data_IF_640628804644
#
_entry.id   IF_640628804644
#
_cell.length_a   1.000
_cell.length_b   1.000
_cell.length_c   1.000
_cell.angle_alpha   90.00
_cell.angle_beta   90.00
_cell.angle_gamma   90.00
#
_symmetry.space_group_name_H-M   'P 1'
#
loop_
_entity.id
_entity.type
_entity.pdbx_description
1 polymer ?
#
# COMPACT_ATOMS: atom_id res chain seq x y z
N UNK A 1 30.75 27.18 36.36
CA UNK A 1 32.09 28.68 36.26
C UNK A 1 32.09 29.71 35.57
N UNK A 2 31.34 30.93 36.12
CA UNK A 2 31.02 32.05 35.37
C UNK A 2 29.34 31.83 34.82
N UNK A 3 28.79 32.76 35.68
CA UNK A 3 28.26 34.26 35.32
C UNK A 3 27.79 34.88 34.14
N UNK A 4 26.82 35.98 34.00
CA UNK A 4 25.80 36.65 34.69
C UNK A 4 24.88 37.26 33.46
N UNK A 5 23.76 37.27 34.08
CA UNK A 5 22.39 38.17 33.75
C UNK A 5 21.95 39.09 32.66
N UNK A 6 20.99 39.88 32.78
CA UNK A 6 19.87 40.32 31.90
C UNK A 6 19.47 41.98 32.66
N UNK A 7 19.47 42.95 32.20
CA UNK A 7 18.53 42.84 30.54
C UNK A 7 18.82 43.88 29.77
N UNK A 8 18.22 44.96 28.92
CA UNK A 8 16.86 45.64 29.19
C UNK A 8 16.71 46.81 27.82
N UNK A 9 15.28 47.75 27.57
CA UNK A 9 14.84 48.20 26.96
C UNK A 9 14.90 49.69 26.71
N UNK A 10 14.74 50.51 25.83
CA UNK A 10 14.15 51.77 25.88
C UNK A 10 13.84 52.28 24.14
N UNK A 11 13.13 53.67 24.78
CA UNK A 11 12.85 54.28 23.57
C UNK A 11 13.58 55.39 22.88
N UNK A 12 13.11 55.70 21.51
CA UNK A 12 13.27 56.94 20.90
C UNK A 12 12.45 57.87 19.45
N UNK A 13 11.63 58.44 19.48
CA UNK A 13 11.05 59.24 18.52
C UNK A 13 10.91 60.59 19.24
N UNK A 14 10.56 61.52 18.38
CA UNK A 14 10.36 61.29 17.28
C UNK A 14 10.71 62.97 16.48
N UNK A 15 11.24 63.49 15.12
CA UNK A 15 10.88 64.87 15.09
C UNK A 15 9.76 65.24 13.78
N UNK A 16 9.45 65.80 13.75
CA UNK A 16 8.08 66.61 12.79
C UNK A 16 8.65 68.08 12.20
N UNK A 17 8.21 67.71 10.58
CA UNK A 17 7.36 68.62 9.75
C UNK A 17 7.93 69.99 9.51
N UNK A 18 7.71 71.17 8.12
CA UNK A 18 6.64 70.83 7.05
C UNK A 18 7.10 71.17 5.84
N UNK A 19 5.51 71.08 5.65
CA UNK A 19 4.37 71.35 4.68
C UNK A 19 5.48 72.64 3.22
N UNK A 20 4.52 72.33 2.21
CA UNK A 20 4.66 73.33 1.46
C UNK A 20 2.88 72.70 0.33
N UNK A 21 1.51 73.58 0.74
CA UNK A 21 0.81 72.82 -0.02
C UNK A 21 0.24 74.13 -1.62
N UNK A 22 -0.77 73.62 -2.49
CA UNK A 22 -1.48 74.52 -2.99
C UNK A 22 -2.76 73.62 -3.59
N UNK A 23 -3.58 74.38 -3.79
CA UNK A 23 -4.97 74.09 -4.06
C UNK A 23 -5.36 74.50 -5.47
N UNK A 24 -6.64 73.04 -6.26
CA UNK A 24 -7.18 73.83 -7.22
C UNK A 24 -8.11 72.72 -7.39
N UNK A 25 -9.89 72.82 -8.13
CA UNK A 25 -10.45 72.62 -7.72
C UNK A 25 -12.09 71.98 -8.26
N UNK A 26 -12.41 70.58 -8.12
CA UNK A 26 -13.93 70.41 -8.58
C UNK A 26 -14.62 70.54 -10.30
N UNK A 27 -15.01 69.32 -10.75
CA UNK A 27 -16.38 68.92 -9.95
C UNK A 27 -16.71 67.63 -10.55
N UNK A 28 -17.87 66.77 -10.78
CA UNK A 28 -17.99 65.55 -10.94
C UNK A 28 -18.29 64.44 -11.70
N UNK A 29 -18.16 63.06 -11.92
CA UNK A 29 -18.39 62.00 -12.91
C UNK A 29 -18.41 60.28 -12.38
N UNK A 30 -19.65 60.38 -12.25
CA UNK A 30 -19.47 58.29 -12.48
C UNK A 30 -19.41 57.50 -11.47
N UNK A 31 -19.86 56.97 -10.81
CA UNK A 31 -19.68 54.99 -9.96
C UNK A 31 -19.12 54.15 -11.54
N UNK A 32 -18.58 53.24 -11.04
CA UNK A 32 -18.52 52.12 -11.17
C UNK A 32 -17.42 51.20 -11.29
N UNK A 33 -17.31 49.94 -10.01
CA UNK A 33 -16.03 48.96 -10.55
C UNK A 33 -15.05 49.33 -10.45
N UNK A 34 -14.24 48.47 -9.59
CA UNK A 34 -14.40 47.22 -8.93
C UNK A 34 -13.05 46.60 -8.24
N UNK A 35 -13.38 46.14 -7.30
CA UNK A 35 -12.39 45.23 -5.83
C UNK A 35 -12.00 44.30 -6.40
N UNK A 36 -11.78 44.24 -8.06
CA UNK A 36 -11.47 42.68 -8.50
C UNK A 36 -9.98 42.46 -8.70
N UNK A 37 -9.07 43.66 -9.05
CA UNK A 37 -7.92 43.80 -9.24
C UNK A 37 -7.10 43.16 -8.51
N UNK A 38 -7.19 42.94 -7.16
CA UNK A 38 -6.47 42.82 -6.38
C UNK A 38 -6.49 41.08 -5.93
N UNK A 39 -7.33 40.02 -6.68
CA UNK A 39 -7.59 38.69 -6.81
C UNK A 39 -6.49 38.33 -7.93
N UNK A 40 -6.49 38.69 -8.81
CA UNK A 40 -5.78 38.54 -10.02
C UNK A 40 -4.20 38.09 -9.84
N UNK A 41 -3.74 38.52 -8.70
CA UNK A 41 -2.20 38.74 -8.77
C UNK A 41 -1.75 37.49 -7.58
N UNK A 42 -2.84 36.75 -7.38
CA UNK A 42 -1.89 35.67 -6.46
C UNK A 42 -2.53 34.19 -7.25
N UNK A 43 -2.78 34.20 -8.27
CA UNK A 43 -2.98 33.18 -9.34
C UNK A 43 -1.48 33.19 -9.56
N UNK A 44 -1.17 31.67 -8.44
CA UNK A 44 0.20 31.19 -9.32
C UNK A 44 0.27 30.70 -10.28
N UNK A 45 0.67 31.39 -11.35
CA UNK A 45 1.28 30.53 -12.70
C UNK A 45 1.66 29.18 -12.79
N UNK A 46 0.63 28.52 -12.72
CA UNK A 46 1.13 26.75 -13.15
C UNK A 46 1.88 27.25 -14.41
N UNK A 47 2.98 27.11 -14.86
CA UNK A 47 3.36 26.82 -15.93
C UNK A 47 2.72 25.98 -16.52
N UNK A 48 2.06 26.19 -17.53
CA UNK A 48 1.53 25.04 -18.61
C UNK A 48 2.77 24.76 -19.47
N UNK A 49 3.08 23.11 -19.31
CA UNK A 49 4.10 22.44 -19.79
C UNK A 49 3.56 22.64 -21.47
N UNK A 50 4.64 22.75 -22.53
CA UNK A 50 4.73 23.44 -23.50
C UNK A 50 4.08 22.15 -25.00
N UNK A 51 2.81 22.77 -25.47
CA UNK A 51 2.27 21.95 -26.36
C UNK A 51 3.30 21.40 -27.48
N UNK A 52 2.97 20.12 -27.81
CA UNK A 52 3.63 19.77 -29.30
C UNK A 52 3.74 20.65 -30.13
N UNK A 53 2.89 21.69 -30.59
CA UNK A 53 3.11 22.98 -31.49
C UNK A 53 4.37 23.98 -30.81
N UNK A 54 4.46 24.61 -30.15
CA UNK A 54 5.31 25.44 -29.70
C UNK A 54 6.64 24.46 -29.28
N UNK A 55 6.51 23.09 -28.82
CA UNK A 55 8.09 22.54 -28.81
C UNK A 55 8.74 22.28 -29.97
N UNK A 56 7.76 22.32 -31.40
CA UNK A 56 8.37 21.88 -32.62
C UNK A 56 8.80 23.56 -33.15
N UNK A 57 8.24 24.31 -32.80
CA UNK A 57 8.89 25.90 -32.84
C UNK A 57 9.59 26.27 -32.50
N UNK A 58 9.41 26.10 -30.88
CA UNK A 58 11.11 26.47 -29.74
C UNK A 58 12.24 25.30 -30.08
N UNK A 59 12.33 24.42 -30.95
CA UNK A 59 13.30 23.51 -31.06
C UNK A 59 13.76 23.74 -32.97
N UNK A 60 13.34 24.16 -33.83
CA UNK A 60 13.43 24.66 -35.46
C UNK A 60 12.42 23.39 -35.87
N UNK A 61 12.79 24.20 -37.32
CA UNK A 61 11.84 23.73 -38.31
C UNK A 61 11.91 21.89 -39.26
N UNK A 62 11.01 21.42 -39.61
CA UNK A 62 10.74 20.09 -39.70
C UNK A 62 11.55 19.27 -40.80
N UNK A 63 11.96 19.71 -41.81
CA UNK A 63 12.57 19.34 -42.97
C UNK A 63 13.82 18.33 -42.65
N UNK A 64 14.29 18.12 -41.16
CA UNK A 64 15.06 17.05 -40.95
C UNK A 64 14.75 16.39 -39.49
N UNK A 65 13.43 17.12 -38.89
CA UNK A 65 13.44 16.45 -37.52
C UNK A 65 13.10 14.76 -37.93
N UNK A 66 12.14 14.18 -38.58
CA UNK A 66 11.83 12.70 -38.90
C UNK A 66 12.85 11.88 -38.97
N UNK A 67 14.34 12.40 -39.20
CA UNK A 67 15.63 11.34 -39.46
C UNK A 67 16.62 11.66 -37.60
N UNK A 68 15.84 12.39 -36.71
CA UNK A 68 16.54 12.68 -35.85
C UNK A 68 15.81 12.32 -33.97
N UNK A 69 17.18 12.01 -33.31
CA UNK A 69 16.62 11.39 -32.43
C UNK A 69 15.71 12.44 -31.31
N UNK A 70 15.40 13.57 -31.98
CA UNK A 70 14.16 14.16 -31.64
C UNK A 70 12.83 13.81 -31.26
N UNK A 71 12.95 12.94 -32.64
CA UNK A 71 11.39 12.34 -32.60
C UNK A 71 11.18 11.36 -31.29
N UNK A 72 11.78 10.96 -30.47
CA UNK A 72 11.66 9.88 -29.38
C UNK A 72 10.88 11.09 -28.49
N UNK A 73 11.06 12.42 -28.18
CA UNK A 73 10.84 13.88 -27.61
C UNK A 73 9.20 14.15 -28.34
N UNK A 74 8.76 13.92 -29.47
CA UNK A 74 7.60 14.34 -29.82
C UNK A 74 7.14 13.22 -29.60
N UNK A 75 7.65 11.99 -30.02
CA UNK A 75 6.51 10.64 -29.36
C UNK A 75 6.11 10.82 -28.00
N UNK A 76 6.93 11.04 -27.17
CA UNK A 76 6.51 11.40 -25.93
C UNK A 76 5.57 12.17 -25.12
N UNK A 77 5.78 13.45 -25.99
CA UNK A 77 4.85 14.55 -25.60
C UNK A 77 3.81 14.05 -26.48
N UNK A 78 3.61 13.57 -27.38
CA UNK A 78 2.24 13.10 -27.81
C UNK A 78 1.67 12.42 -27.67
N UNK A 79 1.93 11.38 -26.85
CA UNK A 79 1.68 10.06 -25.97
C UNK A 79 1.09 11.05 -24.37
N UNK A 80 1.55 11.88 -23.77
CA UNK A 80 1.47 12.74 -22.81
C UNK A 80 -0.50 13.20 -23.40
N UNK A 81 -0.09 14.28 -24.25
CA UNK A 81 -1.32 14.75 -24.89
C UNK A 81 -2.16 13.74 -24.99
N UNK A 82 -2.46 12.55 -25.32
CA UNK A 82 -3.11 11.82 -25.65
C UNK A 82 -3.87 11.21 -24.46
N UNK A 83 -3.69 11.12 -23.24
CA UNK A 83 -3.95 10.30 -22.01
C UNK A 83 -5.10 11.58 -21.40
N UNK A 84 -6.40 11.56 -20.73
CA UNK A 84 -7.34 11.64 -20.31
C UNK A 84 -6.49 12.60 -19.33
N UNK A 85 -7.18 13.54 -18.85
CA UNK A 85 -6.59 14.29 -17.22
C UNK A 85 -7.14 13.15 -16.06
N UNK A 86 -7.93 12.83 -16.18
CA UNK A 86 -8.25 11.39 -15.22
C UNK A 86 -7.14 9.82 -15.15
N UNK A 87 -6.13 10.03 -16.01
CA UNK A 87 -5.31 8.76 -15.66
C UNK A 87 -4.17 9.31 -14.90
N UNK A 88 -4.00 9.70 -13.51
CA UNK A 88 -2.91 10.46 -13.09
C UNK A 88 -2.02 9.63 -13.24
N UNK A 89 -2.17 8.73 -13.07
CA UNK A 89 -0.96 7.71 -13.12
C UNK A 89 -0.26 7.60 -14.55
N UNK A 90 -0.69 7.01 -15.23
CA UNK A 90 0.12 6.67 -16.68
C UNK A 90 -0.03 8.37 -17.23
N UNK A 91 -0.22 9.51 -16.90
CA UNK A 91 -0.20 10.87 -16.97
C UNK A 91 1.83 10.80 -16.31
N UNK A 92 1.75 10.58 -15.13
CA UNK A 92 3.31 10.31 -14.32
C UNK A 92 4.04 9.28 -15.17
N UNK A 93 3.23 8.52 -15.52
CA UNK A 93 4.35 7.71 -16.55
C UNK A 93 5.17 8.42 -17.53
N UNK A 94 3.98 9.03 -18.36
CA UNK A 94 4.62 9.97 -19.71
C UNK A 94 5.16 11.01 -19.30
N UNK A 95 5.19 11.86 -18.50
CA UNK A 95 6.12 12.94 -18.00
C UNK A 95 7.48 12.33 -17.68
N UNK A 96 7.44 10.87 -16.65
CA UNK A 96 9.08 10.52 -16.52
C UNK A 96 9.61 9.70 -18.49
N UNK A 97 9.16 9.41 -19.10
CA UNK A 97 9.37 9.42 -20.45
C UNK A 97 9.36 10.72 -21.32
N UNK A 98 8.74 11.40 -20.65
CA UNK A 98 9.44 12.68 -21.76
C UNK A 98 10.47 13.05 -20.92
N UNK A 99 10.42 13.32 -19.75
CA UNK A 99 12.25 13.44 -19.02
C UNK A 99 13.06 12.66 -19.74
N UNK A 100 12.86 11.59 -19.47
CA UNK A 100 13.72 10.93 -19.74
C UNK A 100 14.54 10.97 -21.67
N UNK A 101 13.33 11.25 -21.92
CA UNK A 101 13.46 11.09 -23.69
C UNK A 101 14.44 12.86 -24.02
N UNK A 102 14.34 14.26 -23.41
CA UNK A 102 14.46 15.17 -23.02
C UNK A 102 16.09 14.54 -22.77
N UNK A 103 16.74 13.82 -21.68
CA UNK A 103 17.73 13.54 -21.19
C UNK A 103 18.59 13.00 -22.01
N UNK A 104 18.14 11.95 -22.91
CA UNK A 104 18.82 11.16 -23.83
C UNK A 104 19.16 11.94 -24.73
N UNK A 105 18.59 12.84 -25.16
CA UNK A 105 18.83 13.78 -26.31
C UNK A 105 19.32 14.67 -26.42
N UNK A 106 19.63 15.19 -24.76
CA UNK A 106 20.54 16.45 -24.46
C UNK A 106 22.23 15.53 -24.69
N UNK A 107 22.04 14.92 -24.15
CA UNK A 107 23.46 13.69 -23.76
C UNK A 107 23.68 13.53 -24.99
N UNK A 108 23.11 12.64 -25.66
CA UNK A 108 23.52 12.57 -27.75
C UNK A 108 24.20 13.57 -28.14
N UNK A 109 23.33 14.84 -27.78
CA UNK A 109 23.76 16.22 -28.46
C UNK A 109 24.98 16.92 -28.22
N UNK A 110 25.45 16.84 -26.67
CA UNK A 110 25.70 17.89 -26.27
C UNK A 110 25.12 19.62 -25.94
N UNK A 111 26.10 20.02 -25.34
CA UNK A 111 25.05 21.60 -24.80
C UNK A 111 25.31 22.29 -26.30
N UNK A 112 26.15 22.28 -27.27
CA UNK A 112 26.08 22.91 -28.24
C UNK A 112 24.99 22.49 -29.12
N UNK A 113 23.93 21.38 -29.03
CA UNK A 113 22.88 21.36 -30.04
C UNK A 113 22.28 22.60 -30.10
N UNK A 114 21.60 22.79 -31.78
CA UNK A 114 20.51 23.08 -31.76
C UNK A 114 19.20 23.54 -31.46
N UNK A 115 18.59 22.47 -30.58
CA UNK A 115 17.05 22.47 -30.35
C UNK A 115 17.49 21.65 -28.44
N UNK A 116 18.97 22.01 -27.70
CA UNK A 116 19.24 21.65 -26.62
C UNK A 116 18.25 22.39 -25.44
N UNK A 117 18.77 23.93 -25.97
CA UNK A 117 17.61 24.50 -24.72
C UNK A 117 16.17 24.68 -24.61
N UNK A 118 15.69 24.36 -25.97
CA UNK A 118 14.45 23.50 -26.12
C UNK A 118 13.33 22.35 -25.50
N UNK A 119 15.00 21.62 -25.22
CA UNK A 119 13.91 20.27 -24.97
C UNK A 119 15.14 20.28 -23.56
N UNK A 120 15.64 21.09 -22.96
CA UNK A 120 15.93 21.16 -21.54
C UNK A 120 14.66 21.78 -20.66
N UNK A 121 14.03 22.94 -21.49
CA UNK A 121 12.49 23.68 -21.24
C UNK A 121 11.89 22.29 -21.07
N UNK A 122 11.58 21.69 -22.28
CA UNK A 122 10.52 20.68 -22.03
C UNK A 122 10.76 19.60 -20.63
N UNK A 123 11.92 19.45 -20.56
CA UNK A 123 12.35 18.44 -19.61
C UNK A 123 12.00 18.76 -17.54
N UNK A 124 12.15 20.25 -18.02
CA UNK A 124 11.94 20.75 -16.63
C UNK A 124 10.29 20.89 -16.48
N UNK A 125 9.53 21.56 -17.20
CA UNK A 125 8.29 21.76 -17.51
C UNK A 125 7.67 19.96 -16.94
N UNK A 126 7.85 19.12 -17.88
CA UNK A 126 7.65 17.82 -17.53
C UNK A 126 7.60 17.37 -15.71
N UNK A 127 9.15 17.45 -15.19
CA UNK A 127 9.35 17.00 -14.50
C UNK A 127 8.90 18.03 -13.32
N UNK A 128 8.20 19.57 -13.19
CA UNK A 128 7.60 20.53 -12.26
C UNK A 128 6.29 20.12 -12.36
N UNK A 129 5.44 19.28 -13.65
CA UNK A 129 4.21 18.79 -14.18
C UNK A 129 3.67 17.36 -13.14
N UNK A 130 5.40 16.77 -12.62
CA UNK A 130 5.05 15.95 -11.66
C UNK A 130 4.84 16.16 -10.51
N UNK A 131 5.35 17.16 -9.70
CA UNK A 131 4.69 17.57 -8.45
C UNK A 131 3.35 18.14 -8.38
N UNK A 132 3.00 18.37 -9.45
CA UNK A 132 1.29 18.99 -9.50
C UNK A 132 0.13 17.81 -9.39
N UNK A 133 0.37 16.50 -9.30
CA UNK A 133 -0.57 15.17 -9.53
C UNK A 133 -1.33 15.43 -8.61
N UNK A 134 -2.35 14.68 -8.16
CA UNK A 134 -2.77 14.64 -7.17
C UNK A 134 -2.15 13.08 -6.70
N UNK A 135 -1.52 12.52 -5.63
CA UNK A 135 -1.11 11.39 -5.05
C UNK A 135 -1.83 10.69 -4.89
N UNK A 136 -3.05 10.25 -4.51
CA UNK A 136 -4.17 9.32 -4.79
C UNK A 136 -4.49 8.87 -5.64
N UNK A 137 -4.92 9.99 -6.52
CA UNK A 137 -5.24 9.19 -7.81
C UNK A 137 -4.22 9.15 -9.05
N UNK A 138 -2.88 9.20 -8.03
CA UNK A 138 -1.63 9.15 -9.24
C UNK A 138 -1.76 7.36 -8.69
N UNK A 139 -1.58 7.00 -7.18
CA UNK A 139 -1.60 5.78 -6.37
C UNK A 139 -2.58 4.31 -6.79
N UNK A 140 -4.00 5.24 -7.46
CA UNK A 140 -5.36 4.66 -7.33
C UNK A 140 -5.06 4.19 -9.02
N UNK A 141 -4.36 5.07 -9.91
CA UNK A 141 -4.53 4.57 -11.40
C UNK A 141 -3.33 3.72 -11.99
N UNK A 142 -2.07 4.19 -10.95
CA UNK A 142 -1.04 3.05 -11.15
C UNK A 142 -0.83 1.49 -10.93
N UNK A 143 -1.79 1.37 -9.75
CA UNK A 143 -2.18 -0.09 -9.46
C UNK A 143 -3.03 -0.25 -10.91
N UNK A 144 -4.02 0.04 -11.20
CA UNK A 144 -5.00 -0.03 -12.22
C UNK A 144 -4.17 -0.90 -13.65
N UNK A 145 -2.99 0.37 -13.58
CA UNK A 145 -2.13 0.01 -14.99
C UNK A 145 -1.51 -1.33 -14.66
N UNK A 146 -0.70 -1.75 -13.23
CA UNK A 146 -0.11 -2.45 -12.79
C UNK A 146 -1.49 -3.69 -12.89
N UNK A 147 -2.47 -3.81 -12.79
CA UNK A 147 -3.40 -4.68 -13.05
C UNK A 147 -3.71 -5.46 -14.77
N UNK A 148 -3.96 -3.95 -15.35
CA UNK A 148 -3.81 -4.24 -16.88
C UNK A 148 -2.88 -5.05 -17.24
N UNK A 149 -1.38 -4.98 -16.72
CA UNK A 149 -0.23 -5.51 -16.85
C UNK A 149 -0.33 -6.58 -16.66
N UNK A 150 -0.47 -7.28 -15.67
CA UNK A 150 -0.92 -8.47 -14.97
C UNK A 150 -2.27 -9.57 -15.94
N UNK A 151 -3.19 -8.69 -16.41
CA UNK A 151 -4.39 -9.05 -17.28
C UNK A 151 -4.18 -9.76 -18.50
N UNK A 152 -2.61 -8.30 -18.74
CA UNK A 152 -2.10 -8.90 -20.70
C UNK A 152 -1.09 -10.04 -20.16
N UNK A 153 -0.83 -10.86 -19.37
CA UNK A 153 -0.24 -11.65 -18.93
C UNK A 153 1.45 -11.45 -18.76
N UNK A 154 1.90 -10.65 -18.74
CA UNK A 154 3.43 -9.75 -18.66
C UNK A 154 3.54 -9.26 -17.07
N UNK A 155 4.89 -9.37 -16.57
CA UNK A 155 5.65 -9.41 -15.58
C UNK A 155 5.76 -7.54 -15.35
N UNK A 156 4.84 -6.55 -14.58
CA UNK A 156 4.97 -5.52 -14.14
C UNK A 156 6.30 -4.99 -13.35
N UNK A 157 7.05 -6.07 -13.19
CA UNK A 157 8.45 -5.67 -12.35
C UNK A 157 9.86 -5.39 -13.53
N UNK A 158 9.37 -6.03 -14.47
CA UNK A 158 9.84 -5.49 -15.90
C UNK A 158 9.97 -3.99 -16.51
N UNK A 159 8.83 -3.72 -16.27
CA UNK A 159 8.63 -1.89 -16.76
C UNK A 159 9.43 -1.31 -16.17
N UNK A 160 10.59 -0.72 -17.40
CA UNK A 160 11.38 0.37 -16.83
C UNK A 160 10.81 1.88 -16.23
N UNK A 161 9.44 2.05 -16.65
CA UNK A 161 9.34 3.02 -15.61
C UNK A 161 8.95 3.13 -14.60
N UNK A 162 8.86 1.33 -13.63
CA UNK A 162 8.57 1.50 -12.56
C UNK A 162 7.63 1.66 -11.91
N UNK A 163 6.13 1.26 -12.00
CA UNK A 163 4.95 1.28 -11.75
C UNK A 163 4.84 1.42 -10.43
N UNK A 164 5.23 0.57 -10.07
CA UNK A 164 5.17 -0.10 -8.73
C UNK A 164 5.67 0.53 -7.49
N UNK A 165 6.98 1.13 -7.81
CA UNK A 165 7.85 2.19 -7.09
C UNK A 165 7.33 3.55 -6.99
N UNK A 166 6.47 3.80 -8.19
CA UNK A 166 6.31 5.09 -8.09
C UNK A 166 4.58 5.38 -7.56
N UNK A 167 4.06 4.05 -7.68
CA UNK A 167 3.24 3.79 -6.66
C UNK A 167 3.37 4.30 -4.94
N UNK A 168 4.15 3.50 -4.84
CA UNK A 168 4.87 3.66 -3.44
C UNK A 168 5.14 4.85 -3.09
N UNK A 169 5.91 6.19 -3.46
CA UNK A 169 6.39 7.05 -3.62
C UNK A 169 4.78 7.86 -3.41
N UNK A 170 3.98 7.79 -4.31
CA UNK A 170 2.80 8.47 -4.55
C UNK A 170 1.76 8.21 -3.12
N UNK A 171 1.75 6.99 -2.47
CA UNK A 171 1.17 6.74 -1.42
C UNK A 171 2.05 7.46 0.24
N UNK A 172 2.95 7.44 -0.14
CA UNK A 172 3.81 8.11 0.57
C UNK A 172 3.54 9.46 1.04
N UNK A 173 3.45 10.32 -0.44
CA UNK A 173 2.75 11.72 -0.63
C UNK A 173 1.27 12.05 -0.14
N UNK A 174 0.73 10.59 0.26
CA UNK A 174 -0.86 11.50 0.65
C UNK A 174 -0.99 11.54 2.24
N UNK A 175 -1.67 12.69 2.45
CA UNK A 175 -1.90 12.89 3.71
C UNK A 175 -2.50 11.96 4.70
N UNK A 176 -2.03 11.52 5.57
CA UNK A 176 -2.22 10.16 6.69
C UNK A 176 -4.05 10.39 6.94
N UNK A 177 -4.71 11.38 6.86
CA UNK A 177 -6.42 11.66 7.16
C UNK A 177 -6.78 11.04 5.58
N UNK A 178 -6.37 11.20 4.38
CA UNK A 178 -6.85 10.97 3.24
C UNK A 178 -6.06 9.04 3.00
N UNK A 179 -5.00 9.23 3.19
CA UNK A 179 -4.47 7.90 3.34
C UNK A 179 -5.04 6.48 4.13
N UNK A 180 -5.33 7.01 5.24
CA UNK A 180 -6.64 6.29 6.34
C UNK A 180 -7.89 5.71 5.55
N UNK A 181 -8.45 6.99 5.18
CA UNK A 181 -9.78 7.02 3.99
C UNK A 181 -9.59 6.39 3.15
N UNK A 182 -8.49 6.18 2.07
CA UNK A 182 -8.25 5.50 0.97
C UNK A 182 -8.27 4.06 1.45
N UNK A 183 -7.52 3.35 2.13
CA UNK A 183 -6.94 2.50 2.61
C UNK A 183 -8.82 2.01 3.24
N UNK A 184 -9.30 2.53 3.77
CA UNK A 184 -10.30 2.15 4.04
C UNK A 184 -11.81 1.86 3.30
N UNK A 185 -11.51 2.09 2.07
CA UNK A 185 -11.84 2.14 0.25
C UNK A 185 -11.74 0.62 0.23
N UNK A 186 -9.91 0.61 -0.22
CA UNK A 186 -9.62 -0.67 -0.40
C UNK A 186 -9.93 -1.99 0.77
N UNK A 187 -10.33 -1.77 2.07
CA UNK A 187 -10.46 -2.58 2.84
C UNK A 187 -12.41 -3.07 2.50
N UNK A 188 -13.32 -2.09 2.38
CA UNK A 188 -14.33 -2.01 1.51
C UNK A 188 -13.90 -2.84 0.28
N UNK A 189 -13.38 -2.80 -0.62
CA UNK A 189 -13.03 -3.54 -1.67
C UNK A 189 -12.86 -5.03 -1.50
N UNK A 190 -12.13 -5.75 -0.43
CA UNK A 190 -11.98 -6.53 0.14
C UNK A 190 -13.53 -6.77 0.49
N UNK A 191 -14.09 -6.46 1.59
CA UNK A 191 -15.15 -6.97 1.63
C UNK A 191 -16.33 -7.58 1.15
N UNK A 192 -16.45 -6.36 -0.12
CA UNK A 192 -17.34 -6.90 -1.23
C UNK A 192 -17.34 -8.00 -2.13
N UNK A 193 -15.54 -8.32 -2.29
CA UNK A 193 -15.38 -9.37 -2.81
C UNK A 193 -16.36 -10.86 -2.85
N UNK A 194 -16.79 -10.87 -1.11
CA UNK A 194 -17.63 -12.15 -0.18
C UNK A 194 -18.90 -12.12 -1.37
N UNK A 195 -19.35 -11.08 -1.42
CA UNK A 195 -20.54 -11.02 -2.56
C UNK A 195 -20.64 -11.21 -3.98
N UNK A 196 -19.34 -11.79 -4.67
CA UNK A 196 -19.12 -12.57 -5.63
C UNK A 196 -19.40 -13.70 -5.66
N UNK A 197 -20.61 -13.99 -6.37
CA UNK A 197 -20.90 -15.30 -6.96
C UNK A 197 -19.89 -16.61 -7.27
N UNK A 198 -19.30 -16.10 -7.56
CA UNK A 198 -17.50 -17.23 -8.42
C UNK A 198 -16.71 -16.94 -7.74
N UNK A 199 -16.41 -16.76 -6.15
CA UNK A 199 -15.66 -16.91 -5.34
C UNK A 199 -16.55 -18.43 -4.26
N UNK A 200 -15.08 -19.14 -4.10
CA UNK A 200 -15.42 -20.29 -3.28
C UNK A 200 -15.67 -19.98 -2.03
N UNK A 201 -16.71 -20.70 -1.48
CA UNK A 201 -17.08 -20.86 -0.23
C UNK A 201 -16.00 -21.12 0.68
N UNK A 202 -14.81 -21.42 0.89
CA UNK A 202 -13.78 -21.61 2.06
C UNK A 202 -13.33 -20.28 2.23
N UNK A 203 -13.44 -19.29 0.66
CA UNK A 203 -12.89 -17.97 0.95
C UNK A 203 -14.04 -17.02 1.21
N UNK A 204 -15.26 -16.90 0.58
CA UNK A 204 -16.11 -16.18 1.38
C UNK A 204 -16.19 -16.17 2.97
N UNK A 205 -15.86 -17.45 3.44
CA UNK A 205 -15.59 -17.44 5.14
C UNK A 205 -15.09 -17.07 5.29
N UNK A 206 -13.79 -17.03 4.69
CA UNK A 206 -12.55 -16.21 5.28
C UNK A 206 -12.47 -14.64 5.29
N UNK A 207 -13.07 -14.15 4.04
CA UNK A 207 -13.46 -13.14 3.96
C UNK A 207 -14.69 -12.75 5.18
N UNK A 208 -15.73 -13.17 5.47
CA UNK A 208 -16.47 -13.32 6.49
C UNK A 208 -16.05 -13.17 7.81
N UNK A 209 -14.59 -13.93 8.06
CA UNK A 209 -14.08 -13.54 9.71
C UNK A 209 -13.24 -12.42 9.24
N UNK A 210 -12.76 -11.77 8.32
CA UNK A 210 -11.61 -10.86 8.34
C UNK A 210 -12.59 -9.10 8.45
N UNK A 211 -13.70 -9.44 7.64
CA UNK A 211 -14.73 -8.22 7.84
C UNK A 211 -14.98 -8.25 9.06
N UNK A 212 -15.04 -9.47 10.26
CA UNK A 212 -15.83 -9.38 11.80
C UNK A 212 -14.50 -8.34 12.31
N UNK A 213 -12.99 -8.46 11.87
CA UNK A 213 -12.54 -7.89 12.91
C UNK A 213 -12.07 -6.54 12.36
N UNK A 214 -12.44 -5.87 11.11
CA UNK A 214 -12.21 -4.49 10.57
C UNK A 214 -12.70 -3.47 12.04
N UNK A 215 -13.48 -3.47 13.07
CA UNK A 215 -13.61 -2.47 13.67
C UNK A 215 -12.75 -2.38 14.82
N UNK A 216 -11.87 -3.16 14.72
CA UNK A 216 -10.38 -3.15 15.70
C UNK A 216 -9.63 -2.30 15.02
N UNK A 217 -9.76 -1.97 13.75
CA UNK A 217 -8.36 -1.71 12.91
C UNK A 217 -8.92 0.11 13.33
N UNK A 218 -8.22 0.87 14.19
CA UNK A 218 -8.72 2.16 14.23
C UNK A 218 -7.81 3.15 13.77
N UNK A 219 -6.59 2.80 13.20
CA UNK A 219 -5.76 3.70 12.19
C UNK A 219 -5.19 2.76 11.23
N UNK A 220 -5.15 3.11 10.17
CA UNK A 220 -4.19 2.75 8.66
C UNK A 220 -3.15 3.86 8.51
N UNK A 221 -2.25 3.33 7.96
CA UNK A 221 -1.12 4.55 8.05
C UNK A 221 -0.05 4.08 7.14
N UNK A 222 1.15 4.77 6.70
CA UNK A 222 2.40 4.64 5.99
C UNK A 222 3.24 3.99 6.79
N UNK A 223 4.43 3.45 6.90
CA UNK A 223 4.60 3.17 7.95
C UNK A 223 6.21 3.95 8.15
N UNK A 224 5.97 4.78 8.85
CA UNK A 224 7.03 6.06 9.44
C UNK A 224 8.13 5.08 10.60
N UNK A 225 8.86 5.32 9.81
CA UNK A 225 10.57 4.36 9.97
C UNK A 225 10.39 2.87 11.14
N UNK A 226 10.01 2.46 10.22
CA UNK A 226 9.41 1.20 10.86
C UNK A 226 9.13 -0.24 9.70
N UNK A 227 8.83 -1.53 10.05
CA UNK A 227 8.58 -2.16 9.09
C UNK A 227 6.75 -2.28 9.00
N UNK A 228 5.95 -2.78 7.83
CA UNK A 228 4.68 -2.60 7.63
C UNK A 228 4.48 -3.42 8.74
N UNK A 229 2.98 -3.95 8.80
CA UNK A 229 2.12 -4.69 9.49
C UNK A 229 1.75 -4.67 10.63
N UNK A 230 0.43 -5.24 11.27
CA UNK A 230 -0.26 -4.90 12.14
C UNK A 230 0.34 -4.36 13.62
N UNK A 231 -0.26 -3.75 14.59
CA UNK A 231 0.06 -3.42 16.13
C UNK A 231 -0.84 -3.34 16.65
N UNK A 232 -1.11 -4.00 17.81
CA UNK A 232 -1.76 -4.07 18.93
C UNK A 232 -1.56 -2.30 19.71
N UNK A 233 -2.43 -1.74 20.11
CA UNK A 233 -2.01 -0.64 20.87
C UNK A 233 -2.07 -1.06 22.51
N UNK A 234 -0.59 -1.05 22.97
CA UNK A 234 -0.61 -1.32 24.04
C UNK A 234 -1.16 -0.29 25.70
N UNK A 235 -2.09 0.52 25.09
CA UNK A 235 -2.77 1.31 26.01
C UNK A 235 -4.45 1.10 25.79
N UNK A 236 -4.63 0.13 24.88
CA UNK A 236 -6.26 -0.28 24.51
C UNK A 236 -6.33 -1.18 25.73
N UNK A 237 -8.07 -1.20 26.11
CA UNK A 237 -8.12 -2.35 27.22
C UNK A 237 -8.28 -3.85 27.19
N UNK A 238 -8.11 -4.89 27.82
CA UNK A 238 -8.12 -6.30 27.43
C UNK A 238 -9.49 -6.73 26.65
N UNK A 239 -10.13 -6.14 27.16
CA UNK A 239 -11.72 -5.91 26.17
C UNK A 239 -11.98 -5.61 25.25
N UNK A 240 -11.30 -4.30 25.14
CA UNK A 240 -11.68 -3.52 23.94
C UNK A 240 -10.40 -3.28 23.23
N UNK A 241 -9.47 -4.24 22.82
CA UNK A 241 -8.25 -3.93 21.93
C UNK A 241 -8.51 -3.17 20.55
N UNK A 242 -7.54 -1.98 20.52
CA UNK A 242 -7.38 -1.16 19.42
C UNK A 242 -6.45 -1.97 18.88
N UNK A 243 -6.20 -1.10 17.29
CA UNK A 243 -4.94 -1.49 16.06
C UNK A 243 -4.38 -0.76 15.32
N UNK A 244 -3.74 -0.48 15.50
CA UNK A 244 -3.05 0.20 13.81
C UNK A 244 -1.97 -0.79 12.73
N UNK A 245 -2.78 -1.10 11.86
CA UNK A 245 -2.10 -0.82 10.73
C UNK A 245 -1.16 -0.55 9.67
N UNK A 246 -0.06 -0.56 9.92
CA UNK A 246 1.20 -0.18 9.29
C UNK A 246 0.94 -0.91 7.83
N UNK A 247 0.50 -0.16 6.89
CA UNK A 247 0.26 -0.57 5.27
C UNK A 247 1.26 -0.28 4.42
N UNK A 248 2.18 -1.90 4.35
CA UNK A 248 3.09 -1.72 2.98
C UNK A 248 2.09 -1.45 1.62
N UNK A 249 2.71 -0.35 0.99
CA UNK A 249 1.92 0.08 0.45
C UNK A 249 2.91 -0.22 -1.82
N UNK A 250 3.28 -1.59 -1.18
CA UNK A 250 4.38 -2.02 -2.63
C UNK A 250 2.91 -2.46 -3.25
N UNK A 251 3.18 -1.94 -4.55
CA UNK A 251 2.13 -1.97 -5.54
C UNK A 251 2.74 -3.48 -6.80
N UNK A 252 3.90 -4.26 -6.47
CA UNK A 252 3.88 -5.15 -7.09
C UNK A 252 2.53 -6.26 -7.28
N UNK A 253 2.25 -6.43 -8.48
CA UNK A 253 0.79 -7.06 -8.56
C UNK A 253 -0.10 -6.33 -8.34
N UNK A 254 -0.40 -4.97 -8.15
CA UNK A 254 -1.39 -4.33 -8.55
C UNK A 254 -2.26 -4.08 -6.89
N UNK A 255 -3.62 -4.67 -7.45
CA UNK A 255 -4.88 -4.65 -6.76
C UNK A 255 -4.82 -5.70 -5.78
N UNK A 256 -4.28 -7.12 -6.09
CA UNK A 256 -4.12 -8.28 -5.67
C UNK A 256 -3.28 -8.12 -4.44
N UNK A 257 -2.17 -8.04 -4.80
CA UNK A 257 -1.43 -8.01 -3.69
C UNK A 257 -2.05 -6.65 -2.66
N UNK A 258 -2.41 -5.43 -3.03
CA UNK A 258 -2.76 -4.87 -1.96
C UNK A 258 -4.15 -5.64 -0.95
N UNK A 259 -5.18 -6.50 -1.49
CA UNK A 259 -6.22 -6.36 -1.36
C UNK A 259 -5.99 -8.13 -0.46
N UNK A 260 -4.81 -8.85 -0.92
CA UNK A 260 -3.86 -9.68 0.09
C UNK A 260 -3.71 -9.59 1.13
N UNK A 261 -2.72 -8.24 0.61
CA UNK A 261 -2.16 -7.55 2.12
C UNK A 261 -2.85 -7.17 3.31
N UNK A 262 -4.17 -6.97 3.01
CA UNK A 262 -5.14 -5.90 3.91
C UNK A 262 -5.83 -7.49 4.57
N UNK A 263 -5.78 -8.22 3.61
CA UNK A 263 -6.49 -9.72 4.06
C UNK A 263 -5.57 -10.66 5.09
N UNK A 264 -4.03 -10.55 5.00
CA UNK A 264 -3.46 -11.15 5.93
C UNK A 264 -3.15 -10.06 6.72
N UNK A 265 -3.30 -8.93 7.00
CA UNK A 265 -2.81 -8.45 8.44
C UNK A 265 -3.68 -8.12 9.07
N UNK A 266 -5.18 -8.36 8.67
CA UNK A 266 -6.52 -8.75 9.25
C UNK A 266 -6.90 -9.90 9.73
N UNK A 267 -5.99 -10.87 9.13
CA UNK A 267 -5.61 -12.43 9.45
C UNK A 267 -4.96 -12.46 10.93
N UNK A 268 -3.99 -11.46 10.79
CA UNK A 268 -3.29 -11.77 12.55
C UNK A 268 -4.21 -11.20 13.70
N UNK A 269 -5.17 -10.29 13.58
CA UNK A 269 -6.46 -9.74 14.26
C UNK A 269 -7.36 -10.32 14.14
N UNK A 270 -7.80 -11.44 13.15
CA UNK A 270 -8.76 -12.61 13.63
C UNK A 270 -8.09 -13.53 14.53
N UNK A 271 -6.58 -14.09 14.19
CA UNK A 271 -6.15 -14.74 14.73
C UNK A 271 -5.92 -14.75 16.83
N UNK A 272 -5.36 -13.32 16.45
CA UNK A 272 -5.51 -12.93 17.88
C UNK A 272 -6.77 -13.02 18.46
N UNK A 273 -8.04 -12.66 18.22
CA UNK A 273 -9.20 -12.64 18.78
C UNK A 273 -9.50 -14.50 18.80
N UNK A 274 -9.19 -15.20 18.10
CA UNK A 274 -9.38 -16.68 18.32
C UNK A 274 -8.23 -17.17 19.40
N UNK A 275 -7.38 -17.20 19.49
CA UNK A 275 -5.77 -17.73 20.17
C UNK A 275 -5.87 -16.76 21.36
N UNK A 276 -5.81 -15.75 21.60
CA UNK A 276 -5.78 -15.26 22.97
C UNK A 276 -4.22 -15.07 23.04
N UNK A 277 -3.90 -14.92 21.85
CA UNK A 277 -2.33 -14.50 21.65
C UNK A 277 -1.78 -13.49 22.06
N UNK A 278 -0.48 -13.04 22.58
CA UNK A 278 0.49 -12.01 22.90
C UNK A 278 0.33 -10.77 21.75
N UNK A 279 0.70 -9.63 21.80
CA UNK A 279 0.96 -8.33 20.91
C UNK A 279 1.92 -9.43 19.68
N UNK A 280 2.46 -10.39 19.76
CA UNK A 280 3.41 -11.07 18.48
C UNK A 280 2.25 -11.60 17.22
N UNK A 281 0.92 -11.75 18.16
CA UNK A 281 -0.30 -12.61 17.44
C UNK A 281 0.13 -13.95 16.76
N UNK A 282 1.16 -14.69 17.32
CA UNK A 282 1.13 -16.01 17.48
C UNK A 282 0.02 -16.97 17.02
N UNK A 283 -0.14 -17.02 16.24
CA UNK A 283 -1.21 -18.43 15.32
C UNK A 283 -1.45 -19.87 16.02
N UNK A 284 -1.32 -19.64 17.51
CA UNK A 284 -0.99 -20.69 18.49
C UNK A 284 -2.01 -20.79 19.67
N UNK A 285 -3.05 -21.08 19.93
CA UNK A 285 -4.10 -21.25 21.28
C UNK A 285 -2.71 -20.80 22.83
N UNK A 286 -3.28 -19.83 23.36
CA UNK A 286 -2.83 -19.35 24.64
C UNK A 286 -3.09 -20.90 25.79
N UNK A 287 -1.91 -21.10 26.13
CA UNK A 287 -1.83 -22.57 27.11
C UNK A 287 -1.21 -23.75 26.54
N UNK A 288 -1.19 -23.67 24.74
CA UNK A 288 -0.89 -24.81 24.33
C UNK A 288 0.67 -25.57 24.93
N UNK A 289 1.17 -26.36 24.99
CA UNK A 289 2.46 -27.22 25.52
C UNK A 289 3.46 -27.16 24.31
N UNK A 290 4.56 -27.26 24.49
CA UNK A 290 5.45 -27.66 23.37
C UNK A 290 5.36 -28.98 22.36
N UNK A 291 4.53 -30.22 23.04
CA UNK A 291 4.20 -30.77 22.18
C UNK A 291 3.23 -30.55 21.47
N UNK A 292 1.77 -29.77 21.53
CA UNK A 292 1.34 -29.49 20.65
C UNK A 292 1.30 -28.36 19.66
N UNK A 293 2.51 -27.55 20.20
CA UNK A 293 3.46 -26.23 19.45
C UNK A 293 4.04 -27.41 18.29
N UNK A 294 5.06 -28.46 18.61
CA UNK A 294 5.32 -29.19 17.61
C UNK A 294 4.80 -29.84 16.50
N UNK A 295 3.88 -30.40 16.72
CA UNK A 295 3.07 -31.39 16.37
C UNK A 295 2.24 -30.25 15.19
N UNK A 296 1.66 -28.68 15.72
CA UNK A 296 0.76 -28.16 14.69
C UNK A 296 2.08 -27.35 13.78
N UNK A 297 3.61 -27.03 14.33
CA UNK A 297 4.43 -26.90 13.54
C UNK A 297 4.80 -27.34 11.99
N UNK A 298 4.72 -29.11 12.69
CA UNK A 298 4.98 -29.84 11.99
C UNK A 298 3.88 -30.04 10.85
N UNK A 299 2.71 -30.07 11.22
CA UNK A 299 0.77 -30.28 10.56
C UNK A 299 1.83 -29.33 8.84
N UNK A 300 1.98 -28.05 9.84
CA UNK A 300 1.72 -26.59 8.63
C UNK A 300 2.86 -26.71 7.94
N UNK A 301 4.12 -27.21 8.67
CA UNK A 301 5.04 -27.45 7.68
C UNK A 301 4.95 -28.12 6.73
N UNK A 302 4.54 -29.36 6.62
CA UNK A 302 4.34 -30.43 5.86
C UNK A 302 2.83 -29.63 4.56
N UNK A 303 2.23 -29.00 5.00
CA UNK A 303 0.90 -28.14 4.01
C UNK A 303 1.73 -27.25 3.33
N UNK A 304 2.61 -26.72 4.06
CA UNK A 304 3.07 -25.59 2.57
C UNK A 304 4.64 -26.68 2.16
N UNK A 305 4.34 -27.16 2.37
CA UNK A 305 5.36 -28.19 1.64
C UNK A 305 4.67 -29.22 0.02
N UNK A 306 4.17 -29.42 0.47
CA UNK A 306 2.71 -30.33 -0.54
C UNK A 306 2.04 -28.84 -1.28
N UNK A 307 1.53 -27.54 -0.94
CA UNK A 307 1.46 -26.72 -1.12
C UNK A 307 2.44 -26.49 -2.58
N UNK A 308 3.92 -26.01 -2.05
CA UNK A 308 5.07 -25.89 -3.10
C UNK A 308 4.94 -27.09 -4.44
N UNK A 309 4.94 -27.92 -3.67
CA UNK A 309 5.02 -28.87 -4.60
C UNK A 309 3.84 -29.46 -5.76
N UNK A 310 2.29 -28.40 -5.52
CA UNK A 310 1.19 -28.23 -6.44
C UNK A 310 1.76 -27.30 -7.31
N UNK A 311 2.61 -26.12 -6.82
CA UNK A 311 2.85 -25.08 -7.36
C UNK A 311 3.69 -25.14 -8.40
N UNK A 312 5.09 -25.72 -8.20
CA UNK A 312 6.12 -26.59 -9.15
C UNK A 312 5.94 -27.10 -10.07
N UNK A 313 4.56 -27.81 -10.47
CA UNK A 313 4.00 -28.09 -11.71
C UNK A 313 2.97 -27.79 -12.42
N UNK A 314 2.97 -26.51 -12.10
CA UNK A 314 1.77 -25.43 -12.48
C UNK A 314 2.18 -24.92 -13.77
N UNK A 315 1.48 -24.86 -15.17
CA UNK A 315 1.69 -24.47 -16.43
C UNK A 315 0.67 -23.10 -16.17
N UNK A 316 -0.70 -23.05 -15.25
CA UNK A 316 -1.54 -22.24 -15.40
C UNK A 316 -1.10 -20.43 -15.02
N UNK A 317 -0.09 -20.46 -13.99
CA UNK A 317 1.00 -19.40 -13.51
C UNK A 317 1.92 -18.82 -14.44
N UNK A 318 1.88 -17.42 -15.02
CA UNK A 318 3.26 -16.95 -14.99
C UNK A 318 4.88 -17.00 -14.05
N UNK A 319 5.73 -16.60 -14.81
CA UNK A 319 6.57 -16.45 -13.72
C UNK A 319 6.69 -15.55 -12.68
N UNK A 320 6.09 -14.40 -12.38
CA UNK A 320 5.93 -14.02 -11.99
C UNK A 320 4.67 -13.97 -10.71
N UNK A 321 3.38 -14.49 -11.47
CA UNK A 321 3.00 -15.16 -10.17
C UNK A 321 3.20 -16.47 -9.53
N UNK A 322 4.11 -17.07 -9.99
CA UNK A 322 4.32 -18.13 -9.45
C UNK A 322 5.86 -17.90 -8.33
N UNK A 323 6.76 -17.00 -9.05
CA UNK A 323 7.60 -16.13 -7.89
C UNK A 323 6.65 -15.29 -6.94
N UNK A 324 5.52 -15.11 -7.18
CA UNK A 324 4.37 -14.34 -5.46
C UNK A 324 4.24 -15.64 -4.64
N UNK A 325 3.55 -16.32 -5.41
CA UNK A 325 3.03 -17.62 -4.26
C UNK A 325 4.30 -18.16 -4.14
N UNK A 326 5.68 -18.40 -4.66
CA UNK A 326 6.52 -19.14 -4.08
C UNK A 326 7.21 -18.06 -2.70
N UNK A 327 7.18 -16.98 -2.84
CA UNK A 327 7.61 -15.93 -2.00
C UNK A 327 6.69 -16.09 -0.78
N UNK A 328 5.68 -15.86 -0.88
CA UNK A 328 4.69 -16.08 0.30
C UNK A 328 4.75 -17.26 1.15
N UNK A 329 4.73 -18.89 0.30
CA UNK A 329 5.47 -20.00 1.39
C UNK A 329 6.38 -20.06 2.07
N UNK A 330 7.56 -19.61 1.23
CA UNK A 330 8.62 -19.32 1.98
C UNK A 330 8.98 -18.87 2.83
N UNK A 331 8.00 -17.19 3.15
CA UNK A 331 7.89 -16.36 4.12
C UNK A 331 7.01 -16.81 4.93
N UNK A 332 5.93 -17.84 4.89
CA UNK A 332 5.32 -18.18 5.82
C UNK A 332 6.00 -19.55 6.78
N UNK A 333 7.07 -20.23 6.00
CA UNK A 333 8.15 -21.22 6.49
C UNK A 333 9.31 -20.89 7.09
N UNK A 334 9.62 -19.47 7.02
CA UNK A 334 10.78 -19.06 7.67
C UNK A 334 10.98 -19.43 9.09
N UNK A 335 12.23 -20.13 9.26
CA UNK A 335 12.91 -20.64 10.63
C UNK A 335 13.70 -19.41 11.42
N UNK A 336 12.76 -19.55 13.14
CA UNK A 336 13.56 -18.41 14.05
C UNK A 336 13.05 -17.06 14.04
N UNK A 337 11.80 -17.09 12.94
CA UNK A 337 10.99 -15.73 12.67
C UNK A 337 10.18 -15.53 14.29
N UNK A 338 9.33 -16.77 15.06
CA UNK A 338 9.03 -16.09 16.12
C UNK A 338 9.65 -15.97 17.49
N UNK A 339 11.10 -16.48 17.63
CA UNK A 339 12.12 -15.95 18.31
C UNK A 339 12.75 -14.66 17.91
N UNK A 340 12.69 -14.16 16.67
CA UNK A 340 12.82 -12.93 16.34
C UNK A 340 11.83 -11.70 16.51
N UNK A 341 10.14 -12.01 16.40
CA UNK A 341 9.51 -11.53 16.75
C UNK A 341 9.62 -11.06 18.42
N UNK A 342 9.13 -12.46 18.84
CA UNK A 342 9.52 -12.06 20.57
C UNK A 342 10.59 -11.25 21.07
N UNK A 343 11.95 -11.22 20.57
CA UNK A 343 12.73 -10.49 20.82
C UNK A 343 12.71 -8.97 20.58
N UNK A 344 12.25 -9.19 19.23
CA UNK A 344 12.09 -7.66 18.92
C UNK A 344 11.09 -6.76 20.39
N UNK A 345 9.95 -7.40 20.21
CA UNK A 345 8.68 -6.94 20.73
C UNK A 345 8.71 -7.04 22.14
N UNK A 346 9.42 -7.52 23.12
CA UNK A 346 10.55 -7.53 24.57
C UNK A 346 11.39 -6.49 24.75
N UNK A 347 12.38 -6.38 23.35
CA UNK A 347 13.08 -5.14 23.19
C UNK A 347 12.45 -3.69 23.40
N UNK A 348 11.35 -3.53 22.77
CA UNK A 348 10.75 -2.63 22.52
C UNK A 348 9.38 -2.27 23.32
N UNK A 349 9.49 -3.09 24.80
CA UNK A 349 8.62 -3.31 25.43
C UNK A 349 7.33 -3.39 25.42
N UNK A 350 6.76 -4.09 24.75
CA UNK A 350 5.33 -4.51 24.35
C UNK A 350 5.25 -6.10 24.71
N UNK A 351 6.30 -6.86 25.44
CA UNK A 351 6.38 -8.23 26.03
C UNK A 351 6.67 -8.44 26.78
N UNK A 352 6.73 -9.04 27.91
CA UNK A 352 7.60 -9.48 29.13
C UNK A 352 8.33 -10.16 29.00
N UNK A 353 9.38 -9.90 29.78
CA UNK A 353 10.42 -11.49 29.65
C UNK A 353 10.01 -12.78 30.05
N UNK A 354 9.10 -13.24 30.37
CA UNK A 354 8.05 -14.61 30.62
C UNK A 354 7.43 -14.45 29.54
N UNK A 355 7.25 -13.75 28.67
CA UNK A 355 6.35 -13.72 27.68
C UNK A 355 7.38 -14.26 26.07
N UNK A 356 8.28 -13.77 26.12
CA UNK A 356 9.13 -13.90 25.44
C UNK A 356 9.80 -15.27 25.85
N UNK A 357 10.37 -15.61 26.76
CA UNK A 357 11.01 -17.18 26.95
C UNK A 357 9.63 -17.94 26.74
N UNK A 358 8.56 -17.86 26.96
CA UNK A 358 7.10 -18.95 26.22
C UNK A 358 7.44 -19.13 24.74
N UNK A 359 7.54 -17.77 24.16
CA UNK A 359 7.78 -17.59 22.80
C UNK A 359 8.96 -18.07 22.15
N UNK A 360 9.56 -18.12 23.01
CA UNK A 360 11.12 -18.60 22.19
C UNK A 360 11.24 -20.35 22.27
N UNK A 361 10.41 -20.82 23.81
CA UNK A 361 10.05 -22.37 23.67
C UNK A 361 9.57 -22.67 22.99
N UNK A 362 8.33 -22.19 22.85
CA UNK A 362 7.88 -23.03 21.15
C UNK A 362 7.90 -22.64 20.05
N UNK A 363 9.08 -21.94 19.48
CA UNK A 363 9.69 -21.57 18.29
C UNK A 363 11.41 -22.78 18.61
N UNK A 364 11.45 -23.19 19.73
CA UNK A 364 12.53 -24.00 19.39
C UNK A 364 11.66 -25.90 19.68
N UNK A 365 10.53 -25.76 20.20
CA UNK A 365 9.56 -26.78 19.69
C UNK A 365 9.34 -27.16 18.48
N UNK A 366 8.96 -25.74 17.60
CA UNK A 366 8.96 -26.02 16.09
C UNK A 366 9.92 -25.97 15.42
N UNK A 367 11.01 -25.95 16.21
CA UNK A 367 12.66 -25.87 15.17
C UNK A 367 12.29 -25.07 13.87
N UNK A 368 12.65 -25.75 12.62
CA UNK A 368 12.84 -25.08 11.10
C UNK A 368 11.73 -24.66 10.96
N UNK A 369 10.48 -25.05 12.02
CA UNK A 369 9.18 -24.67 11.28
C UNK A 369 8.42 -23.51 11.95
N UNK A 370 9.24 -22.11 13.09
CA UNK A 370 8.60 -21.40 14.02
C UNK A 370 7.58 -20.39 13.24
N UNK A 371 8.58 -20.68 11.96
CA UNK A 371 7.23 -18.87 11.22
C UNK A 371 5.85 -19.47 10.96
N UNK A 372 5.73 -20.34 10.65
CA UNK A 372 4.16 -21.18 10.70
C UNK A 372 3.73 -20.89 12.15
N UNK A 373 4.22 -20.35 13.28
CA UNK A 373 3.26 -19.98 14.14
C UNK A 373 3.23 -18.59 14.30
N UNK A 374 3.58 -17.85 13.36
CA UNK A 374 2.89 -16.60 12.72
C UNK A 374 2.30 -16.17 11.48
N UNK A 375 2.66 -16.78 10.74
CA UNK A 375 2.63 -16.56 9.36
C UNK A 375 1.84 -17.40 8.27
N UNK A 376 1.50 -18.72 9.10
CA UNK A 376 0.75 -19.82 8.22
C UNK A 376 -0.83 -19.01 8.08
N UNK A 377 -1.28 -19.06 8.35
CA UNK A 377 -2.87 -18.40 8.47
C UNK A 377 -2.93 -17.12 7.50
N UNK A 378 -1.85 -16.94 7.75
CA UNK A 378 -2.24 -15.28 7.32
C UNK A 378 -1.37 -14.92 5.42
N UNK A 379 -0.41 -16.45 4.84
CA UNK A 379 -0.16 -16.15 3.87
C UNK A 379 -0.92 -16.91 2.90
N UNK A 380 -1.75 -17.90 3.79
CA UNK A 380 -2.77 -18.54 2.85
C UNK A 380 -3.95 -17.60 2.86
N UNK A 381 -4.17 -17.00 3.32
CA UNK A 381 -5.61 -16.04 3.25
C UNK A 381 -4.94 -15.14 2.01
N UNK A 382 -3.79 -14.30 2.01
CA UNK A 382 -3.48 -13.65 1.33
C UNK A 382 -3.10 -14.16 -0.08
N UNK A 383 -2.71 -15.32 -0.38
CA UNK A 383 -3.05 -16.26 -1.48
C UNK A 383 -4.20 -16.47 -2.16
N UNK A 384 -4.89 -16.65 -1.29
CA UNK A 384 -6.69 -17.07 -1.57
C UNK A 384 -7.08 -15.78 -2.38
N UNK A 385 -6.72 -14.45 -1.96
CA UNK A 385 -7.24 -13.28 -2.84
C UNK A 385 -6.46 -12.86 -3.47
N UNK A 386 -5.18 -13.47 -4.24
CA UNK A 386 -4.21 -13.29 -5.50
C UNK A 386 -5.37 -14.28 -6.36
N UNK A 387 -5.18 -15.38 -5.97
CA UNK A 387 -6.31 -16.62 -7.15
C UNK A 387 -6.90 -16.12 -7.42
N UNK A 388 -8.15 -15.55 -6.82
CA UNK A 388 -9.33 -15.17 -7.09
C UNK A 388 -9.57 -13.68 -7.99
N UNK A 389 -8.29 -13.09 -7.83
CA UNK A 389 -8.15 -11.86 -8.54
C UNK A 389 -8.04 -11.94 -9.97
N UNK A 390 -6.80 -13.25 -10.15
CA UNK A 390 -6.00 -13.59 -10.90
C UNK A 390 -7.17 -14.40 -11.61
N UNK A 391 -8.60 -14.61 -11.37
CA UNK A 391 -9.31 -15.54 -11.73
C UNK A 391 -8.86 -16.94 -12.51
N UNK A 392 -7.92 -17.51 -11.30
CA UNK A 392 -7.58 -18.66 -11.53
C UNK A 392 -8.39 -19.85 -11.37
N UNK A 393 -8.30 -21.13 -12.35
CA UNK A 393 -9.26 -22.31 -12.36
C UNK A 393 -9.19 -22.70 -11.03
N UNK A 394 -11.07 -22.96 -10.48
CA UNK A 394 -11.27 -23.22 -9.24
C UNK A 394 -10.28 -24.87 -8.66
N UNK A 395 -10.56 -25.45 -10.04
CA UNK A 395 -10.03 -27.33 -10.37
C UNK A 395 -8.36 -27.22 -10.24
N UNK A 396 -7.71 -26.04 -10.44
CA UNK A 396 -6.53 -25.50 -10.61
C UNK A 396 -5.64 -26.32 -9.01
N UNK A 397 -4.76 -27.69 -9.39
CA UNK A 397 -4.39 -28.51 -8.39
C UNK A 397 -3.82 -27.67 -6.89
N UNK A 398 -3.10 -26.19 -7.00
CA UNK A 398 -2.45 -25.52 -6.34
C UNK A 398 -3.26 -24.61 -5.66
N UNK A 399 -5.08 -24.34 -6.09
CA UNK A 399 -5.65 -23.40 -5.66
C UNK A 399 -7.11 -24.79 -4.80
N UNK A 400 -6.80 -26.19 -5.48
CA UNK A 400 -7.48 -26.65 -4.31
C UNK A 400 -7.21 -27.16 -2.98
N UNK A 401 -5.71 -27.29 -3.32
CA UNK A 401 -5.17 -27.29 -1.64
C UNK A 401 -4.90 -26.04 -0.65
N UNK A 402 -4.75 -25.43 -1.48
CA UNK A 402 -4.81 -23.91 -0.41
C UNK A 402 -6.37 -23.74 -0.20
N UNK A 403 -7.51 -23.84 -0.85
CA UNK A 403 -8.44 -23.81 0.01
C UNK A 403 -8.29 -24.90 0.87
N UNK A 404 -7.97 -25.68 0.84
CA UNK A 404 -8.36 -26.71 1.82
C UNK A 404 -7.95 -26.63 2.89
N UNK A 405 -6.30 -26.11 3.13
CA UNK A 405 -5.32 -25.82 4.32
C UNK A 405 -6.45 -24.22 4.88
N UNK A 406 -6.54 -23.47 3.89
CA UNK A 406 -7.29 -21.88 4.36
C UNK A 406 -8.30 -22.54 5.50
N UNK A 407 -9.30 -23.71 4.73
CA UNK A 407 -10.39 -23.76 5.95
C UNK A 407 -10.28 -24.32 6.70
N UNK A 408 -9.06 -25.34 6.95
CA UNK A 408 -8.60 -25.93 7.57
C UNK A 408 -8.02 -25.42 9.27
N UNK A 409 -7.41 -23.65 8.62
CA UNK A 409 -7.10 -22.62 9.54
C UNK A 409 -8.06 -21.93 10.29
N UNK A 410 -9.09 -21.69 9.38
CA UNK A 410 -10.31 -21.13 9.54
C UNK A 410 -11.27 -21.99 10.96
N UNK A 411 -11.46 -23.06 10.43
CA UNK A 411 -11.80 -24.45 11.23
C UNK A 411 -11.23 -24.53 12.84
N UNK A 412 -9.91 -23.94 12.82
CA UNK A 412 -9.01 -23.94 14.15
C UNK A 412 -9.44 -22.43 14.42
N UNK A 413 -9.65 -21.36 14.11
CA UNK A 413 -9.82 -20.36 14.65
C UNK A 413 -10.97 -20.41 15.09
N UNK A 414 -12.24 -20.52 14.63
CA UNK A 414 -13.24 -20.95 14.70
C UNK A 414 -13.85 -21.85 15.86
N UNK A 415 -12.93 -22.81 16.09
CA UNK A 415 -13.10 -23.74 17.30
C UNK A 415 -12.78 -23.10 18.04
N UNK A 416 -11.52 -21.88 18.60
CA UNK A 416 -11.40 -21.83 19.47
C UNK A 416 -12.45 -20.44 19.76
N UNK A 417 -12.55 -19.93 19.09
CA UNK A 417 -13.57 -18.66 19.24
C UNK A 417 -15.08 -19.27 20.54
N UNK A 418 -15.41 -20.65 20.05
CA UNK A 418 -16.32 -21.14 20.58
C UNK A 418 -16.12 -21.59 22.19
N UNK A 419 -16.64 -20.61 23.67
CA UNK A 419 -16.77 -20.97 24.48
C UNK A 419 -17.36 -22.48 24.86
N UNK A 420 -16.04 -23.02 25.56
CA UNK A 420 -16.10 -24.39 25.95
C UNK A 420 -17.44 -24.90 26.82
N UNK A 421 -18.73 -23.98 27.26
CA UNK A 421 -20.11 -24.42 28.01
C UNK A 421 -21.36 -24.65 26.83
N UNK A 422 -21.23 -24.31 25.48
CA UNK A 422 -21.71 -24.80 23.92
C UNK A 422 -22.15 -26.26 24.29
N UNK A 423 -23.21 -26.31 24.96
CA UNK A 423 -23.64 -27.84 25.44
C UNK A 423 -24.35 -27.77 24.19
N UNK A 424 -24.21 -28.95 23.45
CA UNK A 424 -25.15 -29.58 22.30
C UNK A 424 -26.46 -30.17 23.14
N UNK A 425 -27.35 -29.37 23.27
CA UNK A 425 -28.57 -30.53 23.69
C UNK A 425 -28.69 -31.26 22.82
N UNK A 426 -28.91 -32.62 23.10
CA UNK A 426 -29.61 -33.92 22.39
C UNK A 426 -30.76 -33.57 21.59
N UNK A 427 -31.13 -34.23 20.82
CA UNK A 427 -32.44 -34.00 19.86
C UNK A 427 -33.53 -34.66 20.73
N UNK A 428 -34.48 -33.84 21.39
CA UNK A 428 -35.69 -34.47 22.40
C UNK A 428 -36.05 -36.00 22.13
N UNK A 429 -36.13 -37.09 23.08
CA UNK A 429 -36.68 -38.38 22.65
C UNK A 429 -38.32 -37.56 22.10
N UNK A 430 -39.09 -38.55 21.47
CA UNK A 430 -40.43 -38.28 21.13
C UNK A 430 -41.29 -39.13 22.62
N UNK A 431 -42.39 -37.94 22.99
CA UNK A 431 -43.33 -38.18 24.15
C UNK A 431 -43.84 -39.58 23.89
N UNK A 432 -44.16 -40.22 25.05
CA UNK A 432 -44.62 -41.61 25.38
C UNK A 432 -46.15 -41.02 25.49
N UNK A 433 -47.55 -41.27 24.58
CA UNK A 433 -48.92 -41.06 24.98
C UNK A 433 -49.33 -40.98 26.44
N UNK A 434 -50.36 -40.52 27.32
CA UNK A 434 -51.29 -40.55 28.13
C UNK A 434 -52.55 -40.88 27.65
#
# INVERSE_FOLDING_TARGET
>A
MRTHEVPGPTHGTPHVTPARSSRGPRTPGAFQGTAGNAVVTQMVTVSRMMTEDEFKQGTGGTALRGRSEITKVDRALKAFYALPDARQGARLLALKDIVRACGVYVAHKGDAGSRVGGTQRLGEQAQAAQGQLDPEAVFRDLLTEIDQVMDEGKNPDLDLRMPAGEAQKAAQAIPADRFHTMMGDFVQKLGALREDGTLPEETRSVIGELMAVVPLVTVMQYPRGGMGGMKLDPAAAEGDPAFTFNVDTQARGGTSFLLGHIAHELTHVAAHQAFGSSPVMELVQSGATDQEVAALAAERKQTLADLKAALAGNAEFDDFQQSMLEEKLVYGAQPQKLEQYASSFEKAGKITAAQKERLVGWGKAAGNASGTLVEYDTVLNQMLIYLHMWQTSQDNPFYVRLRAAAQAAYDRRSRTRRPAGGSEDPPGQPGQPS
#
